data_IF_711226003076
#
_entry.id   IF_711226003076
#
_cell.length_a   1.000
_cell.length_b   1.000
_cell.length_c   1.000
_cell.angle_alpha   90.00
_cell.angle_beta   90.00
_cell.angle_gamma   90.00
#
_symmetry.space_group_name_H-M   'P 1'
#
loop_
_entity.id
_entity.type
_entity.pdbx_description
1 polymer ?
#
# COMPACT_ATOMS: atom_id res chain seq x y z
N UNK A 1 -39.18 -8.56 -38.78
CA UNK A 1 -38.02 -8.71 -39.19
C UNK A 1 -36.73 -9.09 -38.72
N UNK A 2 -36.81 -8.67 -37.57
CA UNK A 2 -35.29 -8.97 -36.73
C UNK A 2 -35.63 -10.33 -36.17
N UNK A 3 -36.53 -11.45 -35.94
CA UNK A 3 -36.60 -12.84 -35.78
C UNK A 3 -36.14 -13.42 -37.00
N UNK A 4 -36.51 -13.35 -38.35
CA UNK A 4 -36.09 -13.80 -39.61
C UNK A 4 -34.23 -14.00 -39.33
N UNK A 5 -33.71 -12.63 -39.03
CA UNK A 5 -32.43 -12.56 -39.35
C UNK A 5 -31.69 -13.55 -37.92
N UNK A 6 -32.25 -12.92 -36.81
CA UNK A 6 -31.99 -14.17 -35.73
C UNK A 6 -31.92 -15.59 -35.72
N UNK A 7 -33.23 -16.30 -36.62
CA UNK A 7 -33.02 -17.40 -37.24
C UNK A 7 -32.22 -18.07 -38.42
N UNK A 8 -31.60 -16.85 -39.30
CA UNK A 8 -31.05 -17.06 -40.18
C UNK A 8 -29.44 -17.24 -39.65
N UNK A 9 -28.85 -16.16 -38.68
CA UNK A 9 -28.02 -16.11 -37.95
C UNK A 9 -27.75 -17.42 -37.29
N UNK A 10 -28.91 -18.08 -36.14
CA UNK A 10 -28.71 -19.33 -35.76
C UNK A 10 -28.44 -20.64 -36.31
N UNK A 11 -28.76 -20.54 -37.50
CA UNK A 11 -28.55 -21.77 -38.68
C UNK A 11 -27.58 -21.74 -39.15
N UNK A 12 -26.74 -20.22 -39.55
CA UNK A 12 -25.28 -20.22 -40.01
C UNK A 12 -24.20 -20.57 -39.21
N UNK A 13 -24.42 -20.17 -37.74
CA UNK A 13 -23.97 -20.43 -36.70
C UNK A 13 -24.07 -22.07 -36.26
N UNK A 14 -24.99 -22.70 -36.75
CA UNK A 14 -24.81 -24.55 -36.45
C UNK A 14 -24.50 -25.28 -37.95
N UNK A 15 -24.52 -24.12 -38.92
CA UNK A 15 -24.15 -24.84 -40.25
C UNK A 15 -22.69 -24.90 -40.24
N UNK A 16 -21.65 -23.82 -39.58
CA UNK A 16 -20.54 -23.30 -39.82
C UNK A 16 -19.78 -23.94 -37.89
N UNK A 17 -19.83 -24.56 -37.21
CA UNK A 17 -19.27 -25.11 -36.17
C UNK A 17 -18.03 -25.02 -35.78
N UNK A 18 -17.03 -25.00 -36.44
CA UNK A 18 -16.23 -25.18 -36.25
C UNK A 18 -15.79 -24.03 -36.05
N UNK A 19 -16.14 -22.84 -37.00
CA UNK A 19 -15.52 -21.69 -37.48
C UNK A 19 -16.36 -20.53 -36.37
N UNK A 20 -17.31 -21.30 -35.76
CA UNK A 20 -18.23 -20.24 -35.00
C UNK A 20 -17.76 -21.03 -33.60
N UNK A 21 -17.35 -21.80 -33.16
CA UNK A 21 -16.56 -21.95 -31.69
C UNK A 21 -15.53 -21.47 -31.89
N UNK A 22 -14.48 -21.07 -32.62
CA UNK A 22 -13.29 -20.33 -32.57
C UNK A 22 -13.50 -19.08 -32.57
N UNK A 23 -14.38 -18.27 -33.31
CA UNK A 23 -15.01 -17.31 -33.08
C UNK A 23 -15.33 -17.47 -31.77
N UNK A 24 -16.55 -17.63 -31.14
CA UNK A 24 -17.20 -17.55 -29.27
C UNK A 24 -15.68 -17.88 -28.74
N UNK A 25 -14.56 -18.63 -29.06
CA UNK A 25 -13.13 -18.46 -28.11
C UNK A 25 -12.41 -17.76 -27.84
N UNK A 26 -12.31 -17.48 -28.95
CA UNK A 26 -11.34 -16.06 -29.46
C UNK A 26 -12.09 -15.03 -28.66
N UNK A 27 -13.35 -14.76 -28.85
CA UNK A 27 -14.11 -13.54 -28.39
C UNK A 27 -14.14 -13.44 -26.78
N UNK A 28 -14.60 -15.15 -26.49
CA UNK A 28 -14.63 -14.90 -24.72
C UNK A 28 -13.45 -14.61 -24.33
N UNK A 29 -12.03 -15.31 -24.83
CA UNK A 29 -11.00 -15.08 -24.26
C UNK A 29 -10.34 -13.29 -24.49
N UNK A 30 -10.83 -12.44 -25.34
CA UNK A 30 -10.76 -11.37 -25.51
C UNK A 30 -10.99 -10.46 -24.49
N UNK A 31 -12.56 -10.90 -24.30
CA UNK A 31 -13.43 -9.90 -23.47
C UNK A 31 -13.34 -10.56 -22.43
N UNK A 32 -12.72 -11.77 -21.61
CA UNK A 32 -11.87 -11.93 -20.03
C UNK A 32 -11.05 -11.24 -19.98
N UNK A 33 -9.93 -10.89 -21.03
CA UNK A 33 -8.63 -10.10 -20.76
C UNK A 33 -9.03 -8.70 -20.36
N UNK A 34 -9.63 -8.23 -21.30
CA UNK A 34 -10.18 -6.91 -21.73
C UNK A 34 -10.89 -6.61 -20.05
N UNK A 35 -12.03 -7.66 -19.60
CA UNK A 35 -12.59 -7.17 -18.15
C UNK A 35 -11.28 -7.39 -17.02
N UNK A 36 -10.68 -8.16 -17.35
CA UNK A 36 -9.35 -8.02 -16.26
C UNK A 36 -8.95 -6.85 -16.35
N UNK A 37 -8.54 -6.59 -17.55
CA UNK A 37 -7.31 -5.54 -17.47
C UNK A 37 -8.07 -4.38 -16.83
N UNK A 38 -9.27 -4.11 -17.21
CA UNK A 38 -10.48 -2.83 -16.50
C UNK A 38 -10.37 -2.61 -14.89
N UNK A 39 -10.54 -4.20 -14.65
CA UNK A 39 -10.52 -4.44 -12.81
C UNK A 39 -9.31 -4.25 -12.31
N UNK A 40 -8.49 -4.51 -13.29
CA UNK A 40 -6.98 -4.03 -12.51
C UNK A 40 -6.70 -2.56 -12.32
N UNK A 41 -7.15 -1.76 -13.61
CA UNK A 41 -6.53 -0.67 -13.93
C UNK A 41 -7.71 0.23 -12.59
N UNK A 42 -8.90 -0.33 -12.63
CA UNK A 42 -10.17 0.58 -11.72
C UNK A 42 -9.14 0.03 -10.20
N UNK A 43 -8.56 -1.27 -9.82
CA UNK A 43 -8.09 -1.27 -8.42
C UNK A 43 -7.09 -0.39 -8.24
N UNK A 44 -6.01 0.11 -9.54
CA UNK A 44 -5.06 0.19 -9.04
C UNK A 44 -5.55 1.86 -8.72
N UNK A 45 -6.31 2.65 -9.27
CA UNK A 45 -6.99 3.85 -9.71
C UNK A 45 -7.46 4.30 -8.18
N UNK A 46 -8.00 2.94 -7.55
CA UNK A 46 -8.86 3.31 -6.41
C UNK A 46 -8.29 3.15 -5.10
N UNK A 47 -6.69 2.61 -5.46
CA UNK A 47 -5.99 2.15 -3.98
C UNK A 47 -5.76 3.97 -3.49
N UNK A 48 -5.24 3.53 -2.01
CA UNK A 48 -5.15 5.02 -1.53
C UNK A 48 -6.02 5.95 -1.37
N UNK A 49 -7.50 5.77 -1.90
CA UNK A 49 -8.15 6.93 -2.34
C UNK A 49 -9.12 6.69 -0.71
N UNK A 50 -8.88 5.72 0.03
CA UNK A 50 -9.98 5.93 1.35
C UNK A 50 -9.09 7.10 1.99
N UNK A 51 -7.73 7.57 1.73
CA UNK A 51 -7.30 8.60 2.95
C UNK A 51 -8.32 9.64 2.46
N UNK A 52 -8.49 10.39 3.58
CA UNK A 52 -9.15 11.73 3.36
C UNK A 52 -8.17 12.94 2.88
N UNK A 53 -8.73 13.38 1.65
CA UNK A 53 -7.23 14.18 1.12
C UNK A 53 -6.48 13.54 0.49
N UNK A 54 -6.15 12.45 0.18
CA UNK A 54 -5.22 11.62 -0.62
C UNK A 54 -4.87 12.62 -1.87
N UNK A 55 -5.59 13.23 -2.33
CA UNK A 55 -5.49 14.17 -3.94
C UNK A 55 -4.13 15.77 -3.11
N UNK A 56 -4.51 15.56 -1.93
CA UNK A 56 -3.20 16.60 -1.51
C UNK A 56 -2.41 16.21 -0.95
N UNK A 57 -1.57 15.16 -0.73
CA UNK A 57 -0.90 14.56 -0.60
C UNK A 57 0.58 14.02 -1.99
N UNK A 58 1.53 14.23 -1.36
CA UNK A 58 2.75 14.71 -1.96
C UNK A 58 3.70 13.58 -1.37
N UNK A 59 4.44 12.97 -2.16
CA UNK A 59 5.73 12.51 -1.70
C UNK A 59 6.90 13.11 -2.43
N UNK A 60 7.79 13.90 -1.49
CA UNK A 60 8.59 14.04 -1.94
C UNK A 60 9.86 12.89 -2.30
N UNK A 61 10.37 13.29 -3.68
CA UNK A 61 11.87 12.37 -4.13
C UNK A 61 12.76 13.03 -4.43
N UNK A 62 13.71 12.41 -4.36
CA UNK A 62 15.12 13.22 -4.76
C UNK A 62 15.68 12.43 -6.49
N UNK A 63 15.64 13.43 -7.09
CA UNK A 63 16.82 13.17 -8.34
C UNK A 63 17.76 13.52 -8.50
N UNK A 64 18.47 12.11 -8.47
CA UNK A 64 20.40 12.54 -8.22
C UNK A 64 20.82 13.03 -9.97
N UNK A 65 21.31 14.27 -9.85
CA UNK A 65 22.00 14.35 -11.86
C UNK A 65 23.32 13.77 -11.80
N UNK A 66 23.44 13.17 -10.80
CA UNK A 66 24.49 12.14 -11.28
C UNK A 66 24.50 10.99 -11.97
N UNK A 67 23.24 10.43 -11.71
CA UNK A 67 22.61 9.39 -11.95
C UNK A 67 21.67 9.59 -12.99
N UNK A 68 21.64 9.56 -14.01
CA UNK A 68 20.54 9.54 -14.88
C UNK A 68 19.35 8.77 -14.84
N UNK A 69 17.73 8.93 -14.69
CA UNK A 69 17.29 7.92 -14.49
C UNK A 69 17.00 7.42 -12.94
N UNK A 70 17.97 7.60 -11.91
CA UNK A 70 17.50 7.21 -10.45
C UNK A 70 16.75 8.04 -9.75
N UNK A 71 15.20 7.66 -9.91
CA UNK A 71 14.51 8.67 -8.72
C UNK A 71 14.32 7.81 -7.43
N UNK A 72 15.13 8.56 -6.05
CA UNK A 72 15.30 7.89 -4.72
C UNK A 72 14.15 8.38 -3.71
N UNK A 73 13.11 7.69 -3.42
CA UNK A 73 12.49 7.64 -2.26
C UNK A 73 12.99 8.59 -1.06
N UNK A 74 14.68 8.28 -0.61
CA UNK A 74 15.20 8.54 0.57
C UNK A 74 15.36 10.04 -0.02
N UNK A 75 15.00 10.80 0.99
CA UNK A 75 16.02 12.42 0.90
C UNK A 75 16.23 12.86 2.36
N UNK A 76 16.66 13.79 2.38
CA UNK A 76 17.65 14.07 3.39
C UNK A 76 16.64 14.66 5.00
N UNK A 77 17.29 14.36 5.82
CA UNK A 77 16.12 14.39 6.96
C UNK A 77 15.43 15.54 7.06
N UNK A 78 15.84 16.79 7.15
CA UNK A 78 15.78 18.14 7.50
C UNK A 78 14.71 18.54 5.99
N UNK A 79 15.03 17.72 4.74
CA UNK A 79 14.44 18.55 3.80
C UNK A 79 12.47 18.80 4.26
N UNK A 80 11.84 18.14 4.85
CA UNK A 80 10.49 18.18 4.87
C UNK A 80 10.05 19.58 6.02
N UNK A 81 10.91 19.86 6.76
CA UNK A 81 10.94 20.96 7.48
C UNK A 81 11.25 21.82 6.79
N UNK A 82 12.59 22.56 5.95
CA UNK A 82 12.71 23.34 5.01
C UNK A 82 11.89 23.48 4.04
N UNK A 83 11.48 22.79 3.25
CA UNK A 83 10.20 22.74 2.33
C UNK A 83 9.13 24.09 2.90
N UNK A 84 8.36 23.62 4.26
CA UNK A 84 6.99 23.75 4.83
C UNK A 84 7.60 25.16 5.12
N UNK A 85 8.85 25.64 5.47
CA UNK A 85 9.12 26.81 5.61
C UNK A 85 8.99 27.55 4.95
N UNK A 86 9.33 27.43 3.99
CA UNK A 86 10.11 28.25 2.53
C UNK A 86 8.82 28.60 1.46
N UNK A 87 7.81 27.27 1.64
CA UNK A 87 6.45 26.84 0.65
C UNK A 87 5.13 26.96 1.82
N UNK A 88 4.91 28.38 1.74
CA UNK A 88 3.21 28.41 2.70
C UNK A 88 2.19 27.63 2.02
N UNK A 89 2.33 26.86 1.16
CA UNK A 89 1.26 26.08 0.44
C UNK A 89 1.64 24.90 0.97
N UNK A 90 2.69 24.21 2.10
CA UNK A 90 2.49 23.30 2.46
C UNK A 90 1.66 23.55 3.59
N UNK A 91 0.45 22.66 3.73
CA UNK A 91 0.23 23.05 5.14
C UNK A 91 0.27 21.57 6.13
N UNK A 92 0.79 20.39 5.98
CA UNK A 92 1.15 19.97 6.96
C UNK A 92 2.34 18.96 6.36
N UNK A 93 3.37 18.34 7.13
CA UNK A 93 4.85 17.31 6.55
C UNK A 93 4.68 16.29 7.36
N UNK A 94 4.94 15.54 7.18
CA UNK A 94 5.24 14.15 7.58
C UNK A 94 6.61 13.47 7.41
N UNK A 95 7.01 12.82 8.12
CA UNK A 95 8.37 12.11 8.21
C UNK A 95 8.24 10.31 8.41
N UNK A 96 8.71 9.73 7.14
CA UNK A 96 8.61 8.27 7.51
C UNK A 96 9.91 7.71 6.91
N UNK A 97 10.74 6.70 7.73
CA UNK A 97 11.85 6.02 7.46
C UNK A 97 11.50 4.36 7.58
N UNK A 98 12.11 3.50 6.29
CA UNK A 98 11.25 2.03 6.66
C UNK A 98 12.79 1.15 6.79
N UNK A 99 12.68 0.88 7.65
CA UNK A 99 13.87 -0.43 7.83
C UNK A 99 13.54 -1.83 7.83
N UNK A 100 14.36 -2.37 6.78
CA UNK A 100 14.12 -3.69 6.45
C UNK A 100 15.10 -4.51 7.11
N UNK A 101 14.45 -5.54 7.02
CA UNK A 101 15.11 -7.17 7.79
C UNK A 101 15.88 -6.43 9.70
N UNK A 102 15.38 -6.20 10.08
CA UNK A 102 15.49 -4.98 11.72
C UNK A 102 15.19 -6.24 12.63
N UNK A 103 16.35 -7.06 13.21
CA UNK A 103 16.39 -7.91 14.09
C UNK A 103 16.13 -7.76 15.48
N UNK A 104 14.52 -8.29 15.65
CA UNK A 104 13.86 -8.26 16.84
C UNK A 104 14.28 -9.40 17.96
N UNK A 105 14.94 -9.90 18.94
CA UNK A 105 15.12 -10.84 19.81
C UNK A 105 13.78 -10.34 21.00
N UNK A 106 12.99 -11.82 21.08
CA UNK A 106 12.88 -11.65 22.80
C UNK A 106 13.26 -13.10 23.05
N UNK A 107 12.95 -13.21 24.89
CA UNK A 107 13.81 -14.66 25.21
C UNK A 107 14.66 -15.21 24.40
N UNK A 108 14.44 -16.21 24.22
CA UNK A 108 15.35 -16.72 23.21
C UNK A 108 14.77 -16.88 22.10
N UNK A 109 14.15 -16.57 20.76
CA UNK A 109 13.66 -16.13 19.67
C UNK A 109 14.40 -15.05 19.23
N UNK A 110 15.17 -15.06 17.92
CA UNK A 110 14.84 -13.75 16.67
C UNK A 110 13.73 -13.69 15.73
N UNK A 111 13.68 -12.60 15.78
CA UNK A 111 12.62 -12.58 14.78
C UNK A 111 13.28 -11.29 13.43
N UNK A 112 12.66 -11.95 11.90
CA UNK A 112 13.11 -10.39 11.21
C UNK A 112 11.98 -9.48 11.04
N UNK A 113 12.03 -8.59 11.10
CA UNK A 113 10.91 -7.68 11.11
C UNK A 113 11.07 -6.81 10.18
N UNK A 114 9.89 -6.37 9.28
CA UNK A 114 10.18 -4.23 8.65
C UNK A 114 9.50 -3.34 9.66
N UNK A 115 10.67 -2.44 10.37
CA UNK A 115 10.37 -1.60 10.79
C UNK A 115 10.05 -0.07 10.42
N UNK A 116 9.29 0.66 10.65
CA UNK A 116 8.79 2.06 10.41
C UNK A 116 8.93 3.00 11.31
N UNK A 117 10.12 3.84 11.38
CA UNK A 117 10.15 5.38 12.06
C UNK A 117 9.34 6.70 11.29
N UNK A 118 8.62 6.92 12.26
CA UNK A 118 7.68 7.53 11.50
C UNK A 118 7.35 8.89 12.83
N UNK A 119 6.96 10.15 11.99
CA UNK A 119 7.12 11.20 13.48
C UNK A 119 5.45 11.36 13.78
N UNK A 120 5.08 12.24 14.91
CA UNK A 120 3.84 12.13 14.87
C UNK A 120 2.78 12.90 14.25
N UNK A 121 3.22 13.16 13.15
CA UNK A 121 1.92 13.97 12.02
C UNK A 121 2.05 12.70 11.37
N UNK A 122 2.33 11.73 11.17
CA UNK A 122 2.30 10.77 9.77
C UNK A 122 0.88 9.70 11.01
N UNK A 123 0.44 9.50 11.80
CA UNK A 123 -0.41 9.21 12.53
C UNK A 123 -1.50 10.15 12.01
N UNK A 124 -1.72 11.13 12.28
CA UNK A 124 -2.45 12.24 11.57
C UNK A 124 -2.51 12.21 10.40
N UNK A 125 -1.57 12.18 9.60
CA UNK A 125 -1.67 12.34 8.04
C UNK A 125 -2.61 11.04 7.63
N UNK A 126 -2.06 9.70 8.09
CA UNK A 126 -2.65 8.89 7.51
C UNK A 126 -4.31 8.41 8.00
N UNK A 127 -4.35 8.88 9.25
CA UNK A 127 -5.76 8.77 10.17
C UNK A 127 -5.43 6.75 10.67
N UNK A 128 -4.28 6.43 10.98
CA UNK A 128 -3.92 5.28 11.71
C UNK A 128 -4.67 5.64 13.27
N UNK A 129 -5.34 4.32 13.61
CA UNK A 129 -5.83 4.40 14.95
C UNK A 129 -5.22 3.51 15.53
N UNK A 130 -5.08 3.65 16.94
CA UNK A 130 -4.56 2.81 17.82
C UNK A 130 -5.43 1.91 18.09
N UNK A 131 -5.74 0.72 18.12
CA UNK A 131 -6.28 -0.51 18.93
C UNK A 131 -6.18 -0.01 20.54
N UNK A 132 -4.52 -0.47 20.85
CA UNK A 132 -4.94 -0.77 22.14
C UNK A 132 -3.49 0.38 22.44
N UNK A 133 -3.40 0.90 23.71
CA UNK A 133 -2.53 1.59 24.23
C UNK A 133 -2.36 2.71 24.55
N UNK A 134 -1.17 3.72 23.99
CA UNK A 134 -0.85 5.06 23.94
C UNK A 134 0.14 5.79 22.81
N UNK A 135 -0.12 6.94 22.74
CA UNK A 135 0.95 7.30 21.44
C UNK A 135 2.04 7.92 21.82
N UNK A 136 2.47 7.46 22.94
CA UNK A 136 3.79 7.72 23.61
C UNK A 136 5.09 7.08 23.01
N UNK A 137 5.09 6.18 22.25
CA UNK A 137 5.94 5.95 20.95
C UNK A 137 6.55 6.68 20.17
N UNK A 138 5.50 7.61 20.04
CA UNK A 138 6.08 8.85 19.12
C UNK A 138 6.91 9.91 20.10
N UNK A 139 7.03 10.03 21.16
CA UNK A 139 7.73 11.17 22.18
C UNK A 139 9.11 10.98 21.68
N UNK A 140 10.03 11.69 21.51
CA UNK A 140 11.50 11.52 21.81
C UNK A 140 11.86 11.16 22.73
N UNK A 141 12.89 9.87 22.66
CA UNK A 141 13.44 9.41 23.30
C UNK A 141 12.82 8.05 24.13
N UNK A 142 11.66 7.75 24.06
CA UNK A 142 10.68 6.91 24.36
C UNK A 142 11.01 5.75 23.71
N UNK A 143 11.57 4.56 24.32
CA UNK A 143 11.77 2.97 24.06
C UNK A 143 10.40 2.37 23.46
N UNK A 144 9.31 3.02 23.97
CA UNK A 144 8.03 2.06 23.06
C UNK A 144 7.69 2.34 21.97
N UNK A 145 7.79 0.94 21.45
CA UNK A 145 7.30 0.57 20.01
C UNK A 145 5.88 0.21 19.94
N UNK A 146 4.68 0.42 18.43
CA UNK A 146 3.83 0.07 18.09
C UNK A 146 4.14 -0.54 17.27
N UNK A 147 3.24 -1.79 17.63
CA UNK A 147 3.02 -3.37 16.34
C UNK A 147 1.44 -3.32 15.78
N UNK A 148 1.81 -4.34 14.44
CA UNK A 148 0.64 -4.40 14.15
C UNK A 148 -0.34 -5.88 14.52
N UNK A 149 -1.52 -5.38 14.65
CA UNK A 149 -2.65 -6.42 15.34
C UNK A 149 -2.26 -7.95 15.15
N UNK A 150 -2.11 -8.07 13.52
CA UNK A 150 -1.51 -9.46 13.08
C UNK A 150 -0.03 -9.84 14.00
N UNK A 151 1.01 -8.90 14.10
CA UNK A 151 2.22 -9.30 14.73
C UNK A 151 1.96 -9.48 15.86
N UNK A 152 1.13 -8.82 17.04
CA UNK A 152 0.12 -8.93 18.21
C UNK A 152 0.16 -10.22 18.33
N UNK A 153 -0.87 -10.95 17.55
CA UNK A 153 -1.67 -11.82 17.83
C UNK A 153 -0.17 -13.08 17.19
N UNK A 154 0.58 -13.24 16.59
CA UNK A 154 1.52 -14.17 15.78
C UNK A 154 1.78 -14.25 17.04
N UNK A 155 2.67 -13.44 18.20
CA UNK A 155 3.79 -13.32 19.22
C UNK A 155 3.73 -14.05 20.41
N UNK A 156 2.29 -12.99 20.58
CA UNK A 156 1.92 -13.06 22.06
C UNK A 156 0.27 -13.75 22.14
N UNK A 157 -0.04 -13.90 21.10
CA UNK A 157 -1.56 -14.78 21.01
C UNK A 157 -2.47 -13.60 21.02
N UNK A 158 -2.50 -12.74 21.64
CA UNK A 158 -3.56 -11.89 21.77
C UNK A 158 -2.86 -10.03 21.65
N UNK A 159 -4.04 -8.99 21.25
CA UNK A 159 -3.23 -7.74 21.39
C UNK A 159 -2.76 -7.28 23.05
N UNK A 160 -3.84 -7.87 24.08
CA UNK A 160 -3.86 -7.40 24.88
C UNK A 160 -2.11 -8.40 26.39
N UNK A 161 -2.09 -9.34 25.82
CA UNK A 161 -1.23 -10.24 26.03
C UNK A 161 0.70 -9.21 25.22
N UNK A 162 0.24 -8.37 24.19
CA UNK A 162 1.28 -7.49 23.79
C UNK A 162 2.04 -6.65 24.75
N UNK A 163 0.52 -6.00 25.05
CA UNK A 163 1.06 -4.20 26.31
C UNK A 163 2.24 -4.78 27.12
N UNK A 164 2.50 -3.56 27.11
CA UNK A 164 4.22 -3.77 28.40
C UNK A 164 5.04 -5.15 28.40
N UNK A 165 4.86 -5.48 26.97
CA UNK A 165 6.43 -6.78 26.59
C UNK A 165 7.49 -5.99 26.56
N UNK A 166 8.71 -6.39 26.79
CA UNK A 166 9.96 -6.18 26.51
C UNK A 166 10.45 -6.53 25.28
N UNK A 167 10.77 -6.17 24.17
CA UNK A 167 12.04 -6.76 23.69
C UNK A 167 13.10 -6.31 23.13
N UNK A 168 14.30 -6.86 22.13
CA UNK A 168 15.12 -6.26 22.06
C UNK A 168 15.38 -5.69 20.45
N UNK A 169 15.62 -4.48 20.32
CA UNK A 169 15.85 -4.15 18.69
C UNK A 169 17.15 -4.23 18.16
N UNK A 170 17.72 -5.05 17.55
CA UNK A 170 19.38 -5.23 16.95
C UNK A 170 18.71 -4.74 15.40
N UNK A 171 19.76 -3.24 15.32
CA UNK A 171 19.41 -2.51 13.72
C UNK A 171 21.21 -2.81 13.51
#
# INVERSE_FOLDING_TARGET
>A
MIKHYLKVAFRNLMKYKTQSLVSIIGLAVGFTCFALSVLWIRYEMTYDTFHKGAERIYMVRAHYTDIPEHISNSTPYPLAAYLQEKMPEIEAKATTSIHQNVKIRMENDEYEVVMAAADSAFMNFFHIQLLKGTVNFLKENNPEIAVTEEFAKKLFGSEDDALGKEMEVNG
#
